data_IF_505188222564
#
_entry.id   IF_505188222564
#
_cell.length_a   1.000
_cell.length_b   1.000
_cell.length_c   1.000
_cell.angle_alpha   90.00
_cell.angle_beta   90.00
_cell.angle_gamma   90.00
#
_symmetry.space_group_name_H-M   'P 1'
#
loop_
_entity.id
_entity.type
_entity.pdbx_description
1 polymer ?
#
# COMPACT_ATOMS: atom_id res chain seq x y z
N UNK A 1 64.24 -2.39 29.26
CA UNK A 1 64.40 -4.19 28.97
C UNK A 1 62.82 -4.91 29.36
N UNK A 2 61.66 -5.02 28.44
CA UNK A 2 61.46 -6.57 28.18
C UNK A 2 60.04 -6.26 27.50
N UNK A 3 59.78 -7.29 26.51
CA UNK A 3 58.96 -7.29 25.15
C UNK A 3 57.19 -7.26 25.56
N UNK A 4 56.53 -6.92 24.89
CA UNK A 4 55.57 -7.41 24.21
C UNK A 4 55.51 -8.53 23.82
N UNK A 5 54.43 -9.61 23.68
CA UNK A 5 53.91 -10.14 22.70
C UNK A 5 52.96 -10.91 22.74
N UNK A 6 51.60 -10.40 21.97
CA UNK A 6 50.78 -11.65 21.60
C UNK A 6 48.94 -10.96 21.52
N UNK A 7 48.92 -10.33 20.51
CA UNK A 7 47.49 -10.78 19.90
C UNK A 7 47.00 -11.00 18.65
N UNK A 8 47.11 -12.56 18.74
CA UNK A 8 47.37 -13.46 17.28
C UNK A 8 45.59 -14.48 17.34
N UNK A 9 44.79 -14.10 18.00
CA UNK A 9 43.65 -15.22 17.80
C UNK A 9 42.28 -14.52 17.22
N UNK A 10 42.09 -13.46 16.80
CA UNK A 10 40.89 -13.04 16.43
C UNK A 10 40.38 -13.44 14.58
N UNK A 11 41.85 -13.20 13.79
CA UNK A 11 41.04 -13.52 11.93
C UNK A 11 41.15 -14.80 12.10
N UNK A 12 40.83 -16.25 12.54
CA UNK A 12 40.73 -17.32 12.12
C UNK A 12 39.09 -17.49 12.33
N UNK A 13 38.59 -16.94 13.18
CA UNK A 13 37.31 -17.03 13.01
C UNK A 13 36.20 -15.97 11.80
N UNK A 14 36.61 -14.74 11.50
CA UNK A 14 35.72 -14.42 10.49
C UNK A 14 36.66 -14.99 8.79
N UNK A 15 37.48 -15.68 8.77
CA UNK A 15 37.19 -16.38 7.53
C UNK A 15 36.65 -17.81 7.29
N UNK A 16 36.62 -18.45 8.74
CA UNK A 16 35.40 -19.81 9.06
C UNK A 16 34.21 -19.24 8.99
N UNK A 17 33.31 -18.32 8.82
CA UNK A 17 32.06 -17.63 8.65
C UNK A 17 32.04 -17.18 7.19
N UNK A 18 33.01 -17.12 6.31
CA UNK A 18 33.17 -16.91 5.07
C UNK A 18 33.28 -18.33 4.08
N UNK A 19 33.21 -19.13 4.54
CA UNK A 19 33.04 -20.47 4.05
C UNK A 19 34.07 -20.78 3.20
N UNK A 20 35.27 -19.71 3.26
CA UNK A 20 36.52 -20.33 2.76
C UNK A 20 37.74 -20.63 3.76
N UNK A 21 37.37 -22.28 4.15
CA UNK A 21 38.21 -23.18 4.27
C UNK A 21 37.78 -24.34 3.50
N UNK A 22 39.17 -24.24 2.51
CA UNK A 22 39.26 -25.46 2.40
C UNK A 22 39.35 -26.95 2.81
N UNK A 23 38.95 -28.18 2.98
CA UNK A 23 39.74 -29.11 3.04
C UNK A 23 41.26 -29.65 3.09
N UNK A 24 41.45 -29.52 4.44
CA UNK A 24 42.14 -31.02 4.52
C UNK A 24 42.69 -31.11 5.84
N UNK A 25 42.02 -32.03 6.70
CA UNK A 25 43.00 -33.44 7.37
C UNK A 25 41.57 -33.98 7.77
N UNK A 26 42.00 -35.63 7.37
CA UNK A 26 41.18 -36.71 7.94
C UNK A 26 41.82 -37.01 9.24
N UNK A 27 40.37 -36.96 9.90
CA UNK A 27 41.31 -37.95 11.65
C UNK A 27 39.81 -38.11 11.54
N UNK A 28 39.21 -39.03 11.87
CA UNK A 28 38.21 -40.21 12.22
C UNK A 28 37.87 -39.54 13.57
N UNK A 29 36.58 -38.98 13.36
CA UNK A 29 35.79 -39.50 14.68
C UNK A 29 34.11 -39.34 14.05
N UNK A 30 33.85 -40.70 14.61
CA UNK A 30 32.51 -40.41 13.99
C UNK A 30 31.44 -40.03 14.80
N UNK A 31 31.03 -38.88 15.14
CA UNK A 31 29.71 -38.34 15.58
C UNK A 31 28.75 -38.11 14.48
N UNK A 32 27.30 -38.86 15.32
CA UNK A 32 26.61 -38.89 13.97
C UNK A 32 26.14 -37.07 14.38
N UNK A 33 26.49 -36.67 12.72
CA UNK A 33 26.12 -35.12 12.87
C UNK A 33 24.57 -35.19 12.43
N UNK A 34 24.05 -35.05 13.53
CA UNK A 34 22.78 -34.08 13.59
C UNK A 34 22.46 -33.02 13.44
N UNK A 35 23.36 -32.76 12.16
CA UNK A 35 23.24 -31.27 11.20
C UNK A 35 21.39 -31.17 11.21
N UNK A 36 20.49 -31.35 12.11
CA UNK A 36 19.24 -30.54 12.11
C UNK A 36 19.48 -29.95 10.57
N UNK A 37 18.84 -30.59 9.61
CA UNK A 37 18.62 -29.82 8.42
C UNK A 37 17.39 -28.79 8.54
N UNK A 38 18.03 -27.67 8.87
CA UNK A 38 17.06 -26.39 9.76
C UNK A 38 17.05 -26.03 7.77
N UNK A 39 16.02 -26.54 7.50
CA UNK A 39 15.67 -26.29 5.81
C UNK A 39 14.77 -25.12 6.31
N UNK A 40 15.16 -23.52 5.27
CA UNK A 40 14.59 -22.38 6.04
C UNK A 40 12.82 -22.65 5.36
N UNK A 41 12.12 -22.52 6.51
CA UNK A 41 11.01 -22.56 5.87
C UNK A 41 10.21 -21.91 4.68
N UNK A 42 9.67 -22.84 3.76
CA UNK A 42 9.25 -22.00 2.93
C UNK A 42 8.18 -20.87 3.07
N UNK A 43 7.81 -20.15 1.86
CA UNK A 43 6.74 -18.59 2.02
C UNK A 43 5.65 -19.42 2.43
N UNK A 44 5.36 -20.71 1.95
CA UNK A 44 4.15 -22.00 2.09
C UNK A 44 3.95 -21.73 3.79
N UNK A 45 4.56 -22.25 4.28
CA UNK A 45 4.74 -22.85 5.71
C UNK A 45 4.51 -21.50 7.13
N UNK A 46 5.20 -20.48 6.52
CA UNK A 46 5.07 -19.21 6.81
C UNK A 46 3.38 -18.87 6.70
N UNK A 47 2.97 -18.64 5.53
CA UNK A 47 1.73 -18.34 5.44
C UNK A 47 0.53 -19.11 5.12
N UNK A 48 0.87 -20.17 5.82
CA UNK A 48 -0.29 -21.63 5.87
C UNK A 48 -1.03 -21.54 7.41
N UNK A 49 -0.37 -20.63 8.31
CA UNK A 49 -1.06 -20.19 9.87
C UNK A 49 -1.73 -18.93 9.66
N UNK A 50 -1.63 -18.36 8.80
CA UNK A 50 -2.67 -17.19 8.43
C UNK A 50 -3.52 -17.12 7.36
N UNK A 51 -3.62 -17.57 6.62
CA UNK A 51 -4.09 -18.28 5.71
C UNK A 51 -5.93 -19.58 6.33
N UNK A 52 -5.31 -20.26 7.38
CA UNK A 52 -6.19 -21.12 8.36
C UNK A 52 -7.19 -20.08 8.98
N UNK A 53 -6.07 -19.24 9.85
CA UNK A 53 -7.26 -18.48 10.23
C UNK A 53 -8.03 -17.65 9.68
N UNK A 54 -7.43 -16.62 8.31
CA UNK A 54 -8.67 -16.18 7.42
C UNK A 54 -9.63 -17.57 7.46
N UNK A 55 -9.49 -18.34 6.49
CA UNK A 55 -10.83 -19.26 6.19
C UNK A 55 -11.24 -19.12 7.73
N UNK A 56 -10.91 -19.44 8.51
CA UNK A 56 -11.90 -19.88 10.13
C UNK A 56 -12.77 -18.70 10.67
N UNK A 57 -12.47 -17.42 10.49
CA UNK A 57 -12.96 -16.27 10.20
C UNK A 57 -13.98 -16.06 9.13
N UNK A 58 -13.71 -17.15 8.31
CA UNK A 58 -14.80 -16.68 7.05
C UNK A 58 -16.42 -18.31 6.96
N UNK A 59 -15.35 -19.12 8.10
CA UNK A 59 -16.65 -20.06 8.07
C UNK A 59 -17.52 -19.40 9.56
N UNK A 60 -16.68 -18.70 10.66
CA UNK A 60 -17.15 -18.36 11.33
C UNK A 60 -18.21 -17.21 11.09
N UNK A 61 -18.27 -16.30 10.15
CA UNK A 61 -18.79 -15.73 9.85
C UNK A 61 -20.55 -16.56 9.11
N UNK A 62 -20.32 -16.97 8.45
CA UNK A 62 -21.13 -18.11 7.33
C UNK A 62 -21.88 -18.92 8.79
N UNK A 63 -21.69 -19.21 9.58
CA UNK A 63 -22.08 -19.72 10.40
C UNK A 63 -23.00 -19.01 11.37
N UNK A 64 -22.34 -17.96 11.65
CA UNK A 64 -23.12 -16.98 12.45
C UNK A 64 -24.22 -16.24 12.41
N UNK A 65 -24.52 -16.52 10.94
CA UNK A 65 -25.27 -15.88 10.36
C UNK A 65 -26.60 -17.03 9.27
N UNK A 66 -26.46 -17.74 9.58
CA UNK A 66 -26.84 -19.11 8.69
C UNK A 66 -27.32 -19.34 7.59
N UNK A 67 -25.85 -19.03 6.99
CA UNK A 67 -25.72 -18.59 5.17
C UNK A 67 -25.22 -19.82 4.64
N UNK A 68 -25.23 -20.09 4.02
CA UNK A 68 -25.31 -21.35 2.89
C UNK A 68 -24.06 -20.96 2.10
N UNK A 69 -23.10 -22.23 1.98
CA UNK A 69 -21.45 -22.15 1.57
C UNK A 69 -22.13 -22.11 -0.10
N UNK A 70 -22.11 -21.34 -0.72
CA UNK A 70 -22.50 -20.57 -2.09
C UNK A 70 -21.27 -19.94 -2.25
N UNK A 71 -20.69 -19.64 -4.20
CA UNK A 71 -19.61 -18.68 -4.38
C UNK A 71 -19.78 -17.36 -4.04
N UNK A 72 -21.28 -16.85 -3.64
CA UNK A 72 -21.75 -15.28 -3.75
C UNK A 72 -21.26 -15.25 -1.75
N UNK A 73 -21.92 -16.09 -1.25
CA UNK A 73 -21.94 -15.73 0.23
C UNK A 73 -20.32 -16.22 0.64
N UNK A 74 -19.25 -16.59 0.23
CA UNK A 74 -17.60 -17.27 0.20
C UNK A 74 -17.06 -15.70 0.11
N UNK A 75 -17.68 -14.64 -0.96
CA UNK A 75 -17.22 -13.79 -1.66
C UNK A 75 -17.76 -12.58 -0.56
N UNK A 76 -18.84 -11.93 -0.51
CA UNK A 76 -19.10 -11.21 0.44
C UNK A 76 -18.60 -11.65 2.31
N UNK A 77 -18.89 -13.17 2.12
CA UNK A 77 -17.87 -13.57 3.77
C UNK A 77 -16.33 -13.31 3.94
N UNK A 78 -15.42 -13.20 2.27
CA UNK A 78 -14.22 -12.72 2.73
C UNK A 78 -14.01 -11.30 2.55
N UNK A 79 -14.77 -10.48 1.70
CA UNK A 79 -14.79 -9.13 1.65
C UNK A 79 -15.27 -8.28 3.18
N UNK A 80 -15.80 -9.18 4.02
CA UNK A 80 -16.30 -8.16 5.09
C UNK A 80 -15.54 -9.03 6.10
N UNK A 81 -14.52 -9.80 5.88
CA UNK A 81 -13.81 -10.53 7.28
C UNK A 81 -12.34 -9.76 6.95
N UNK A 82 -12.33 -9.20 5.76
CA UNK A 82 -10.33 -9.02 4.90
C UNK A 82 -11.19 -7.43 4.75
N UNK A 83 -12.17 -6.62 4.88
CA UNK A 83 -12.08 -4.99 5.25
C UNK A 83 -12.49 -4.97 3.31
N UNK A 84 -12.54 -5.41 2.62
CA UNK A 84 -12.88 -4.73 0.71
C UNK A 84 -13.62 -4.30 1.30
N UNK A 85 -14.73 -4.70 1.58
CA UNK A 85 -16.09 -3.64 1.35
C UNK A 85 -16.69 -3.52 2.83
N UNK A 86 -15.72 -1.97 2.93
CA UNK A 86 -16.26 -1.53 4.54
C UNK A 86 -17.50 -1.24 4.66
N UNK A 87 -18.42 -0.60 3.68
CA UNK A 87 -19.66 -0.31 3.78
C UNK A 87 -20.76 -1.63 4.11
N UNK A 88 -20.13 -2.21 3.60
CA UNK A 88 -21.17 -3.29 3.16
C UNK A 88 -21.12 -4.20 5.12
N UNK A 89 -19.86 -4.40 5.50
CA UNK A 89 -19.63 -4.37 7.02
C UNK A 89 -20.06 -3.29 7.99
N UNK A 90 -20.33 -2.42 7.78
CA UNK A 90 -20.81 -1.29 8.73
C UNK A 90 -22.69 -1.63 8.37
N UNK A 91 -22.98 -2.11 7.58
CA UNK A 91 -24.50 -2.26 7.28
C UNK A 91 -24.70 -3.85 8.18
N UNK A 92 -23.58 -4.57 7.94
CA UNK A 92 -24.20 -5.64 8.68
C UNK A 92 -24.20 -5.18 10.05
N UNK A 93 -23.34 -4.90 10.66
CA UNK A 93 -22.89 -4.43 12.00
C UNK A 93 -24.31 -3.72 12.47
N UNK A 94 -24.91 -2.65 11.90
CA UNK A 94 -26.16 -1.75 12.14
C UNK A 94 -27.33 -2.71 12.25
N UNK A 95 -27.15 -3.53 11.50
CA UNK A 95 -27.96 -4.54 11.56
C UNK A 95 -28.03 -5.67 12.35
N UNK A 96 -27.16 -5.44 12.98
CA UNK A 96 -26.97 -7.10 14.11
C UNK A 96 -27.45 -6.34 15.32
N UNK A 97 -26.89 -4.74 15.40
CA UNK A 97 -27.03 -4.20 17.33
C UNK A 97 -28.63 -3.95 16.63
N UNK A 98 -29.31 -4.16 15.93
CA UNK A 98 -30.68 -3.97 15.73
C UNK A 98 -31.26 -5.25 15.86
N UNK A 99 -30.58 -6.23 16.17
CA UNK A 99 -30.68 -7.41 16.35
C UNK A 99 -31.58 -7.88 15.04
N UNK A 100 -31.66 -7.73 14.05
CA UNK A 100 -31.99 -8.22 12.82
C UNK A 100 -31.45 -8.90 12.29
N UNK A 101 -31.99 -10.41 11.95
CA UNK A 101 -30.95 -11.55 10.79
C UNK A 101 -30.31 -10.98 9.76
N UNK A 102 -29.08 -11.34 9.19
CA UNK A 102 -28.65 -10.97 8.04
C UNK A 102 -29.13 -12.39 7.48
N UNK A 103 -30.27 -12.28 6.32
CA UNK A 103 -30.51 -13.27 5.40
C UNK A 103 -30.20 -12.71 3.90
N UNK A 104 -29.90 -13.65 3.05
CA UNK A 104 -29.82 -13.73 1.93
C UNK A 104 -30.32 -12.73 0.62
N UNK A 105 -31.90 -12.85 1.41
CA UNK A 105 -32.79 -11.35 0.51
C UNK A 105 -32.11 -10.00 0.92
N UNK A 106 -32.05 -10.12 2.08
CA UNK A 106 -30.96 -8.54 2.47
C UNK A 106 -29.93 -8.20 1.85
N UNK A 107 -29.31 -9.11 2.01
CA UNK A 107 -27.65 -9.51 1.42
C UNK A 107 -28.13 -8.63 -0.13
N UNK A 108 -28.68 -9.61 -1.39
CA UNK A 108 -29.31 -8.82 -2.14
C UNK A 108 -29.30 -7.78 -2.84
N UNK A 109 -30.47 -7.45 -1.74
CA UNK A 109 -31.03 -5.92 -1.46
C UNK A 109 -30.15 -5.15 -1.24
N UNK A 110 -29.19 -5.12 -0.08
CA UNK A 110 -28.04 -4.04 0.07
C UNK A 110 -26.78 -4.07 -1.10
N UNK A 111 -26.72 -4.86 -2.02
CA UNK A 111 -25.43 -5.10 -3.17
C UNK A 111 -26.28 -4.14 -4.02
N UNK A 112 -27.68 -4.45 -4.42
CA UNK A 112 -28.20 -3.64 -5.82
C UNK A 112 -28.32 -2.41 -5.31
N UNK A 113 -28.65 -1.93 -3.72
CA UNK A 113 -28.56 -0.82 -3.97
C UNK A 113 -27.41 -0.09 -3.95
N UNK A 114 -26.17 -0.55 -3.48
CA UNK A 114 -24.70 -0.40 -3.63
C UNK A 114 -24.29 0.21 -5.06
N UNK A 115 -24.45 -0.97 -5.97
CA UNK A 115 -24.10 -1.03 -7.12
C UNK A 115 -24.69 -0.05 -8.09
N UNK A 116 -26.27 0.50 -7.49
CA UNK A 116 -26.98 2.00 -8.03
C UNK A 116 -26.36 2.90 -7.87
N UNK A 117 -25.84 3.26 -6.25
CA UNK A 117 -25.45 4.50 -6.03
C UNK A 117 -23.91 4.77 -6.35
N UNK A 118 -23.02 3.85 -6.59
CA UNK A 118 -21.76 4.12 -6.18
C UNK A 118 -20.94 4.49 -7.78
N UNK A 119 -21.56 4.51 -8.83
CA UNK A 119 -20.74 4.85 -9.95
C UNK A 119 -21.64 6.17 -10.02
N UNK A 120 -22.93 6.88 -9.88
CA UNK A 120 -23.62 8.12 -10.30
C UNK A 120 -22.51 9.39 -9.39
N UNK A 121 -22.24 8.72 -7.99
CA UNK A 121 -21.74 9.74 -6.80
C UNK A 121 -19.96 9.65 -7.26
N UNK A 122 -19.29 8.97 -7.66
CA UNK A 122 -17.74 9.23 -8.14
C UNK A 122 -17.69 9.87 -9.81
N UNK A 123 -19.16 9.41 -10.52
CA UNK A 123 -19.19 10.58 -12.11
C UNK A 123 -19.19 12.23 -11.05
N UNK A 124 -20.24 12.45 -11.05
CA UNK A 124 -20.65 13.97 -9.77
C UNK A 124 -18.85 13.92 -9.17
N UNK A 125 -18.67 13.51 -8.65
CA UNK A 125 -16.54 13.93 -7.93
C UNK A 125 -16.10 13.80 -8.88
N UNK A 126 -16.01 13.45 -9.50
CA UNK A 126 -14.98 13.46 -10.98
C UNK A 126 -15.41 14.60 -11.92
N UNK A 127 -16.75 14.69 -12.37
CA UNK A 127 -17.17 16.29 -12.63
C UNK A 127 -16.83 17.53 -12.12
N UNK A 128 -16.80 17.44 -10.85
CA UNK A 128 -16.48 18.52 -9.66
C UNK A 128 -15.27 19.20 -10.10
N UNK A 129 -14.36 17.98 -10.12
CA UNK A 129 -12.63 17.70 -9.84
C UNK A 129 -12.33 18.58 -11.02
N UNK A 130 -12.86 18.09 -12.55
CA UNK A 130 -12.52 18.62 -13.72
C UNK A 130 -13.07 20.13 -13.82
N UNK A 131 -14.17 20.33 -13.62
CA UNK A 131 -14.55 22.03 -13.63
C UNK A 131 -13.56 22.61 -12.43
N UNK A 132 -13.05 22.56 -11.11
CA UNK A 132 -12.42 23.02 -10.77
C UNK A 132 -10.91 22.88 -11.10
N UNK A 133 -10.32 22.15 -12.09
CA UNK A 133 -8.82 21.86 -12.65
C UNK A 133 -9.00 22.87 -13.66
N UNK A 134 -10.56 22.96 -14.55
CA UNK A 134 -10.37 24.08 -15.71
C UNK A 134 -10.57 25.31 -15.10
N UNK A 135 -10.77 25.73 -14.08
CA UNK A 135 -11.64 26.84 -13.83
C UNK A 135 -9.95 27.28 -13.30
N UNK A 136 -8.88 26.65 -12.15
CA UNK A 136 -7.53 26.77 -12.00
C UNK A 136 -6.59 27.55 -12.90
N UNK A 137 -7.23 26.57 -13.81
CA UNK A 137 -6.21 26.71 -15.42
C UNK A 137 -6.33 27.77 -16.09
N UNK A 138 -8.18 28.33 -16.18
CA UNK A 138 -8.00 29.35 -16.78
C UNK A 138 -7.46 30.96 -15.94
N UNK A 139 -7.57 30.61 -14.77
CA UNK A 139 -7.06 31.73 -13.67
C UNK A 139 -5.80 31.90 -14.02
N UNK A 140 -4.90 30.81 -13.61
CA UNK A 140 -3.23 30.50 -13.64
C UNK A 140 -3.32 31.40 -15.54
N UNK A 141 -3.54 30.42 -16.05
CA UNK A 141 -2.87 31.10 -17.58
C UNK A 141 -3.54 32.66 -18.11
N UNK A 142 -4.82 33.20 -17.51
CA UNK A 142 -4.78 34.45 -17.84
C UNK A 142 -3.85 35.22 -16.25
N UNK A 143 -3.80 35.06 -15.64
CA UNK A 143 -2.32 35.62 -14.40
C UNK A 143 -0.88 35.79 -15.34
N UNK A 144 -0.95 34.45 -15.70
CA UNK A 144 0.05 34.72 -16.53
C UNK A 144 0.24 35.26 -18.02
N UNK A 145 -0.90 35.34 -18.74
CA UNK A 145 -0.74 36.34 -19.85
C UNK A 145 -0.89 37.66 -19.08
N UNK A 146 -1.04 38.46 -18.13
CA UNK A 146 -1.08 39.82 -17.64
C UNK A 146 0.10 39.97 -17.41
N UNK A 147 0.91 39.21 -16.27
CA UNK A 147 2.19 39.60 -15.94
C UNK A 147 2.68 39.47 -17.15
N UNK A 148 2.96 38.68 -18.23
CA UNK A 148 3.37 38.77 -20.09
C UNK A 148 3.27 40.43 -19.99
N UNK A 149 2.19 40.34 -20.25
CA UNK A 149 1.83 41.94 -20.81
C UNK A 149 2.21 43.17 -19.82
N UNK A 150 2.25 43.11 -18.85
CA UNK A 150 2.56 44.01 -17.96
C UNK A 150 4.17 44.10 -18.12
N UNK A 151 5.08 43.07 -17.95
CA UNK A 151 6.31 42.98 -17.83
C UNK A 151 7.01 43.68 -19.03
N UNK A 152 6.19 43.35 -20.30
CA UNK A 152 5.99 44.12 -21.51
C UNK A 152 5.89 44.94 -21.86
N UNK A 153 5.27 45.61 -21.13
CA UNK A 153 4.78 47.18 -20.66
C UNK A 153 6.12 48.05 -20.37
N UNK A 154 6.45 47.64 -19.13
CA UNK A 154 7.58 48.31 -18.30
C UNK A 154 8.71 48.15 -18.95
N UNK A 155 8.98 47.45 -20.11
CA UNK A 155 10.36 47.01 -20.83
C UNK A 155 10.19 47.89 -21.87
N UNK A 156 8.77 48.15 -22.01
CA UNK A 156 8.89 49.33 -23.11
C UNK A 156 9.40 50.56 -22.54
N UNK A 157 8.50 50.79 -21.40
CA UNK A 157 8.66 52.19 -21.12
C UNK A 157 9.48 52.60 -20.55
N UNK A 158 10.52 51.53 -20.42
CA UNK A 158 12.05 51.90 -19.56
C UNK A 158 12.88 52.09 -21.25
N UNK A 159 12.52 51.53 -22.30
CA UNK A 159 13.28 51.75 -23.22
C UNK A 159 13.25 53.21 -24.01
N UNK A 160 11.94 53.22 -23.91
CA UNK A 160 11.49 54.72 -24.89
C UNK A 160 11.69 56.00 -23.60
N UNK A 161 11.97 55.73 -21.90
CA UNK A 161 12.88 56.60 -21.21
C UNK A 161 14.15 56.75 -21.40
N UNK A 162 15.09 55.42 -21.91
CA UNK A 162 16.29 56.20 -22.38
C UNK A 162 16.55 56.52 -23.66
N UNK A 163 15.65 56.33 -25.25
CA UNK A 163 15.59 56.79 -25.86
C UNK A 163 15.61 58.53 -25.92
N UNK A 164 14.83 59.20 -25.01
CA UNK A 164 14.74 60.65 -24.44
C UNK A 164 15.86 61.22 -23.75
N UNK A 165 16.30 60.51 -23.00
CA UNK A 165 17.86 60.58 -22.62
C UNK A 165 18.94 60.38 -23.14
N UNK A 166 18.95 59.72 -24.24
CA UNK A 166 19.91 59.99 -24.93
C UNK A 166 19.79 61.23 -26.33
N UNK A 167 18.76 61.59 -26.69
CA UNK A 167 18.55 62.39 -27.21
C UNK A 167 18.35 64.04 -26.74
N UNK A 168 18.64 63.87 -25.30
CA UNK A 168 18.49 65.17 -25.04
C UNK A 168 19.92 66.00 -23.75
N UNK A 169 20.81 65.14 -24.35
CA UNK A 169 22.54 64.92 -24.15
C UNK A 169 23.12 65.21 -25.61
#
# INVERSE_FOLDING_TARGET
MTHDPSARGSRSRLLKWLGISGEDDQAEDSAPSEIANFRDPSAREIWLPAKRRLLGKVADFLIDHDLEVMPWTLEIAYDCVTGANPRLAQLILERTEEGKAITLPWLEQVMREEKGDGTAEQLVALMSRLEESLNDFAKTTSSARTATSEYGAALQQHVDDLEQVSRAG
#
